data_IF_524124924751
#
_entry.id   IF_524124924751
#
_cell.length_a   1.000
_cell.length_b   1.000
_cell.length_c   1.000
_cell.angle_alpha   90.00
_cell.angle_beta   90.00
_cell.angle_gamma   90.00
#
_symmetry.space_group_name_H-M   'P 1'
#
loop_
_entity.id
_entity.type
_entity.pdbx_description
1 polymer ?
#
# COMPACT_ATOMS: atom_id res chain seq x y z
N UNK A 1 32.22 50.21 -18.83
CA UNK A 1 31.08 49.44 -18.18
C UNK A 1 31.02 47.60 -18.27
N UNK A 2 31.81 46.95 -17.57
CA UNK A 2 32.13 45.98 -17.85
C UNK A 2 30.74 44.60 -17.76
N UNK A 3 30.50 44.20 -18.76
CA UNK A 3 29.20 43.11 -18.76
C UNK A 3 28.83 42.68 -17.92
N UNK A 4 28.91 42.72 -16.43
CA UNK A 4 29.10 41.77 -15.37
C UNK A 4 27.76 42.60 -14.60
N UNK A 5 26.54 43.28 -15.04
CA UNK A 5 25.65 43.56 -14.08
C UNK A 5 24.10 43.49 -14.63
N UNK A 6 24.34 42.52 -15.52
CA UNK A 6 22.71 42.05 -15.71
C UNK A 6 22.20 41.20 -14.52
N UNK A 7 21.44 41.80 -13.71
CA UNK A 7 20.77 40.51 -12.96
C UNK A 7 19.99 39.94 -13.48
N UNK A 8 19.94 38.44 -12.46
CA UNK A 8 18.99 37.71 -13.02
C UNK A 8 17.72 37.89 -13.18
N UNK A 9 17.14 37.37 -13.87
CA UNK A 9 15.71 37.95 -14.65
C UNK A 9 14.89 37.35 -13.69
N UNK A 10 13.91 38.15 -13.54
CA UNK A 10 12.60 38.05 -12.83
C UNK A 10 11.58 37.24 -13.24
N UNK A 11 11.04 36.33 -12.12
CA UNK A 11 10.42 35.29 -12.49
C UNK A 11 9.29 35.11 -14.29
N UNK A 12 8.74 36.73 -13.79
CA UNK A 12 7.62 36.99 -14.65
C UNK A 12 8.52 37.09 -16.10
N UNK A 13 9.33 37.57 -16.08
CA UNK A 13 10.25 37.74 -17.38
C UNK A 13 10.37 36.45 -17.94
N UNK A 14 11.35 35.52 -17.51
CA UNK A 14 11.09 34.42 -17.79
C UNK A 14 10.05 33.14 -18.54
N UNK A 15 9.06 33.41 -17.31
CA UNK A 15 7.71 32.78 -17.86
C UNK A 15 7.28 33.45 -19.08
N UNK A 16 7.06 34.95 -19.04
CA UNK A 16 6.97 35.39 -20.45
C UNK A 16 8.34 35.09 -21.71
N UNK A 17 9.24 34.69 -21.40
CA UNK A 17 10.36 34.30 -22.66
C UNK A 17 9.89 32.92 -22.71
N UNK A 18 9.39 32.01 -22.18
CA UNK A 18 8.69 30.91 -23.03
C UNK A 18 7.20 31.23 -23.35
N UNK A 19 6.56 32.32 -23.52
CA UNK A 19 5.54 32.46 -23.89
C UNK A 19 4.51 31.65 -23.05
N UNK A 20 4.52 31.52 -21.74
CA UNK A 20 3.58 30.99 -20.78
C UNK A 20 2.80 32.26 -19.88
N UNK A 21 2.06 32.08 -19.19
CA UNK A 21 1.77 32.82 -18.31
C UNK A 21 1.61 32.08 -16.49
N UNK A 22 1.63 32.87 -15.29
CA UNK A 22 2.30 31.67 -14.25
C UNK A 22 1.24 30.68 -13.89
N UNK A 23 0.12 30.73 -14.42
CA UNK A 23 -0.83 29.79 -14.18
C UNK A 23 -0.46 28.16 -14.74
N UNK A 24 0.13 28.57 -15.96
CA UNK A 24 0.55 27.62 -16.44
C UNK A 24 1.71 26.64 -16.54
N UNK A 25 2.46 27.04 -15.45
CA UNK A 25 3.88 26.30 -14.89
C UNK A 25 3.73 26.49 -13.30
N UNK A 26 4.37 25.00 -12.96
CA UNK A 26 5.15 24.68 -11.46
C UNK A 26 5.96 25.38 -11.60
N UNK A 27 6.52 26.23 -10.09
CA UNK A 27 8.06 26.88 -9.88
C UNK A 27 8.31 25.62 -9.50
N UNK A 28 9.95 25.08 -9.53
CA UNK A 28 10.39 24.14 -8.54
C UNK A 28 10.58 24.80 -6.82
N UNK A 29 10.06 23.94 -6.11
CA UNK A 29 10.97 24.67 -4.16
C UNK A 29 11.63 23.79 -4.04
N UNK A 30 12.88 24.21 -4.05
CA UNK A 30 13.73 23.25 -3.48
C UNK A 30 13.97 22.72 -2.17
N UNK A 31 12.84 23.29 -0.83
CA UNK A 31 12.54 22.96 0.23
C UNK A 31 11.36 21.78 0.29
N UNK A 32 10.43 21.79 -0.85
CA UNK A 32 9.72 20.65 -1.03
C UNK A 32 9.57 20.16 -2.44
N UNK A 33 11.03 19.05 -2.81
CA UNK A 33 10.96 19.04 -3.99
C UNK A 33 9.77 17.80 -5.06
N UNK A 34 9.00 18.20 -4.26
CA UNK A 34 7.92 17.05 -4.71
C UNK A 34 6.84 18.05 -6.18
N UNK A 35 7.29 17.07 -7.00
CA UNK A 35 6.89 18.14 -8.43
C UNK A 35 5.24 17.26 -8.98
N UNK A 36 4.57 18.17 -10.07
CA UNK A 36 3.13 17.38 -10.29
C UNK A 36 3.76 17.45 -11.91
N UNK A 37 4.78 16.02 -12.27
CA UNK A 37 5.57 15.96 -13.87
C UNK A 37 4.37 16.13 -15.41
N UNK A 38 2.87 16.22 -14.30
CA UNK A 38 1.83 16.41 -15.89
C UNK A 38 1.33 17.72 -15.80
N UNK A 39 2.52 18.65 -15.07
CA UNK A 39 2.51 20.31 -15.44
C UNK A 39 4.14 20.44 -15.71
N UNK A 40 3.81 21.58 -16.35
CA UNK A 40 4.79 22.29 -17.29
C UNK A 40 5.85 22.92 -15.90
N UNK A 41 7.16 22.05 -15.87
CA UNK A 41 8.05 22.89 -14.55
C UNK A 41 8.96 23.79 -14.77
N UNK A 42 9.25 24.56 -14.16
CA UNK A 42 10.10 25.86 -14.26
C UNK A 42 10.90 26.03 -13.33
N UNK A 43 12.47 25.85 -13.55
CA UNK A 43 13.61 25.80 -13.02
C UNK A 43 14.18 26.73 -13.14
N UNK A 44 14.68 27.98 -12.02
CA UNK A 44 15.19 28.89 -12.21
C UNK A 44 17.00 28.42 -12.23
N UNK A 45 18.15 29.24 -12.40
CA UNK A 45 19.16 29.22 -12.61
C UNK A 45 19.72 28.55 -10.86
N UNK A 46 19.17 29.87 -10.10
CA UNK A 46 19.67 29.53 -9.03
C UNK A 46 19.33 27.79 -8.02
N UNK A 47 18.57 27.13 -8.84
CA UNK A 47 17.46 25.85 -8.27
C UNK A 47 18.34 25.02 -9.38
N UNK A 48 19.06 24.89 -10.16
CA UNK A 48 19.60 23.57 -11.20
C UNK A 48 20.18 23.14 -10.54
N UNK A 49 21.03 23.25 -9.81
CA UNK A 49 21.99 21.62 -9.16
C UNK A 49 21.04 21.39 -8.46
N UNK A 50 20.12 21.46 -7.58
CA UNK A 50 19.10 21.12 -6.43
C UNK A 50 18.08 19.83 -7.42
N UNK A 51 17.41 21.00 -8.57
CA UNK A 51 17.15 20.34 -9.79
C UNK A 51 17.30 19.06 -10.32
N UNK A 52 18.41 19.20 -10.40
CA UNK A 52 19.11 18.16 -11.28
C UNK A 52 18.56 16.91 -11.33
N UNK A 53 18.93 16.11 -10.05
CA UNK A 53 18.53 14.90 -9.77
C UNK A 53 17.33 14.21 -9.52
N UNK A 54 16.81 15.39 -8.84
CA UNK A 54 14.86 15.54 -9.01
C UNK A 54 14.65 15.17 -10.15
N UNK A 55 14.70 16.09 -11.23
CA UNK A 55 14.38 16.04 -13.21
C UNK A 55 14.72 15.03 -13.72
N UNK A 56 16.05 14.65 -13.55
CA UNK A 56 16.32 13.10 -13.92
C UNK A 56 15.57 11.79 -13.08
N UNK A 57 15.31 11.84 -11.68
CA UNK A 57 14.46 10.59 -11.52
C UNK A 57 13.13 10.41 -11.52
N UNK A 58 12.84 11.30 -12.07
CA UNK A 58 11.19 11.91 -12.59
C UNK A 58 10.96 11.79 -14.17
N UNK A 59 11.86 12.25 -14.98
CA UNK A 59 11.41 12.38 -16.16
C UNK A 59 12.34 11.37 -16.97
N UNK A 60 11.99 10.47 -18.21
CA UNK A 60 12.77 10.06 -18.68
C UNK A 60 13.92 10.61 -19.71
N UNK A 61 15.04 9.64 -19.74
CA UNK A 61 15.66 10.48 -20.90
C UNK A 61 15.74 10.56 -22.20
N UNK A 62 15.95 11.91 -23.19
CA UNK A 62 15.58 12.48 -24.29
C UNK A 62 14.24 13.38 -23.81
N UNK A 63 13.69 13.21 -22.45
CA UNK A 63 12.90 14.32 -22.17
C UNK A 63 12.66 15.53 -23.01
N UNK A 64 11.83 16.20 -23.32
CA UNK A 64 12.39 17.74 -23.70
C UNK A 64 12.12 18.74 -22.85
N UNK A 65 13.14 19.49 -22.73
CA UNK A 65 13.08 20.69 -21.77
C UNK A 65 13.81 22.35 -22.73
N UNK A 66 13.21 23.12 -22.41
CA UNK A 66 13.23 24.08 -22.62
C UNK A 66 14.62 24.87 -21.97
N UNK A 67 15.65 25.82 -22.23
CA UNK A 67 16.54 26.27 -21.97
C UNK A 67 16.90 27.61 -22.02
N UNK A 68 16.36 28.74 -21.21
CA UNK A 68 16.78 30.18 -21.26
C UNK A 68 17.86 30.45 -21.26
N UNK A 69 18.68 30.77 -22.23
CA UNK A 69 19.82 31.48 -22.03
C UNK A 69 20.00 32.94 -22.05
N UNK A 70 21.41 33.50 -22.29
CA UNK A 70 21.61 34.83 -23.03
C UNK A 70 21.38 34.88 -24.35
N UNK A 71 21.39 34.20 -25.02
CA UNK A 71 21.40 34.09 -26.43
C UNK A 71 20.18 33.79 -26.72
N UNK A 72 19.04 33.43 -26.11
CA UNK A 72 17.50 33.26 -26.33
C UNK A 72 17.15 31.96 -25.63
N UNK A 73 15.60 31.22 -25.90
CA UNK A 73 15.36 30.00 -25.76
C UNK A 73 16.13 29.15 -26.65
N UNK A 74 16.71 27.70 -26.32
CA UNK A 74 17.00 26.17 -26.81
C UNK A 74 16.30 25.58 -26.70
N UNK A 75 16.48 24.25 -27.23
CA UNK A 75 15.59 23.06 -26.98
C UNK A 75 17.20 22.22 -26.20
N UNK A 76 16.69 21.58 -25.47
CA UNK A 76 17.55 20.54 -25.25
C UNK A 76 16.59 18.84 -24.06
N UNK A 77 17.75 18.22 -23.73
CA UNK A 77 16.52 17.38 -23.12
C UNK A 77 17.04 16.87 -21.73
N UNK A 78 16.66 16.15 -20.76
CA UNK A 78 17.19 16.10 -19.52
C UNK A 78 18.05 15.31 -19.32
N UNK A 79 18.88 14.58 -20.27
CA UNK A 79 20.23 13.71 -20.00
C UNK A 79 21.17 14.71 -20.56
N UNK A 80 20.94 15.67 -21.09
CA UNK A 80 21.95 16.96 -21.32
C UNK A 80 21.42 18.43 -20.86
N UNK A 81 21.24 18.69 -20.01
CA UNK A 81 20.91 19.40 -18.91
C UNK A 81 21.81 20.55 -19.00
N UNK A 82 21.60 22.22 -19.22
CA UNK A 82 22.46 22.90 -19.20
C UNK A 82 23.12 23.13 -17.90
N UNK A 83 24.43 23.76 -17.12
CA UNK A 83 24.75 24.41 -16.44
C UNK A 83 24.16 25.08 -15.98
N UNK A 84 23.86 25.70 -14.27
CA UNK A 84 23.49 26.35 -13.63
C UNK A 84 23.90 28.10 -14.84
N UNK A 85 25.32 28.41 -14.75
CA UNK A 85 25.89 29.39 -15.20
C UNK A 85 26.23 29.48 -16.98
N UNK A 86 25.12 28.06 -17.53
CA UNK A 86 24.71 28.33 -18.91
C UNK A 86 23.39 28.59 -19.27
N UNK A 87 22.60 28.27 -18.42
CA UNK A 87 21.04 28.65 -18.53
C UNK A 87 20.72 29.60 -17.38
N UNK A 88 19.39 30.48 -17.69
CA UNK A 88 19.00 31.09 -16.79
C UNK A 88 17.74 30.93 -16.23
N UNK A 89 17.40 29.53 -17.15
CA UNK A 89 16.25 28.67 -16.45
C UNK A 89 15.91 27.32 -17.13
N UNK A 90 15.12 26.76 -16.77
CA UNK A 90 14.89 25.50 -17.54
C UNK A 90 12.90 25.36 -17.54
N UNK A 91 12.55 24.73 -18.64
CA UNK A 91 11.02 24.67 -18.53
C UNK A 91 11.16 23.24 -19.37
N UNK A 92 10.83 22.30 -18.06
CA UNK A 92 10.14 21.14 -18.69
C UNK A 92 8.69 20.69 -19.00
N UNK A 93 8.68 20.05 -20.29
CA UNK A 93 7.60 19.62 -20.78
C UNK A 93 6.84 18.61 -19.61
N UNK A 94 5.57 18.77 -19.57
CA UNK A 94 4.72 17.84 -18.83
C UNK A 94 4.47 16.37 -19.34
N UNK A 95 4.64 15.52 -18.92
CA UNK A 95 4.60 14.31 -18.87
C UNK A 95 3.31 13.99 -19.41
N UNK A 96 2.32 12.79 -20.47
CA UNK A 96 1.58 12.55 -20.18
C UNK A 96 1.83 11.11 -19.30
N UNK A 97 0.09 10.94 -18.09
CA UNK A 97 0.19 9.96 -17.10
C UNK A 97 0.85 8.62 -17.72
N UNK A 98 0.93 7.90 -18.62
CA UNK A 98 1.43 7.11 -18.94
C UNK A 98 3.09 6.85 -19.41
N UNK A 99 3.95 8.09 -19.42
CA UNK A 99 4.93 8.45 -18.73
C UNK A 99 5.49 8.43 -17.73
N UNK A 100 4.15 8.85 -16.56
CA UNK A 100 4.66 9.84 -15.57
C UNK A 100 4.93 8.91 -14.47
N UNK A 101 5.50 7.30 -14.65
CA UNK A 101 5.41 5.98 -14.09
C UNK A 101 6.24 5.58 -12.55
N UNK A 102 6.48 6.81 -12.19
CA UNK A 102 6.61 7.04 -10.41
C UNK A 102 5.93 7.59 -9.39
N UNK A 103 4.75 7.64 -9.77
CA UNK A 103 3.35 8.49 -9.44
C UNK A 103 2.27 7.93 -9.32
N UNK A 104 1.49 7.93 -8.18
CA UNK A 104 -0.16 7.87 -8.08
C UNK A 104 -0.90 8.53 -9.12
N UNK A 105 -0.66 9.83 -9.66
CA UNK A 105 -1.50 10.32 -10.49
C UNK A 105 -1.23 9.90 -11.59
N UNK A 106 0.18 9.44 -12.07
CA UNK A 106 0.34 8.83 -13.45
C UNK A 106 -0.53 7.40 -13.23
N UNK A 107 -0.25 6.23 -12.75
CA UNK A 107 -1.51 5.59 -12.59
C UNK A 107 -2.96 5.79 -12.55
N UNK A 108 -3.32 6.80 -11.70
CA UNK A 108 -4.70 7.17 -11.73
C UNK A 108 -4.88 7.38 -13.42
N UNK A 109 -4.37 8.30 -13.99
CA UNK A 109 -4.62 8.51 -15.05
C UNK A 109 -4.83 7.55 -16.24
N UNK A 110 -3.65 6.59 -16.05
CA UNK A 110 -3.54 5.25 -16.75
C UNK A 110 -5.01 4.43 -16.62
N UNK A 111 -5.37 4.07 -14.99
CA UNK A 111 -6.50 3.45 -14.73
C UNK A 111 -8.00 4.29 -15.43
N UNK A 112 -8.19 5.53 -14.92
CA UNK A 112 -9.05 6.42 -15.98
C UNK A 112 -9.18 5.81 -17.10
N UNK A 113 -7.81 5.85 -17.88
CA UNK A 113 -7.87 6.00 -19.35
C UNK A 113 -8.37 4.18 -19.85
N UNK A 114 -7.90 3.14 -19.08
CA UNK A 114 -8.60 2.34 -19.36
C UNK A 114 -10.19 1.92 -18.80
N UNK A 115 -10.45 2.21 -17.66
CA UNK A 115 -11.85 2.30 -17.47
C UNK A 115 -12.95 3.22 -18.03
N UNK A 116 -11.97 3.39 -19.47
CA UNK A 116 -12.92 4.50 -20.15
C UNK A 116 -13.77 3.95 -21.16
N UNK A 117 -15.05 4.60 -21.63
CA UNK A 117 -15.94 3.97 -22.84
C UNK A 117 -14.80 3.32 -23.93
N UNK A 118 -13.65 4.61 -23.94
CA UNK A 118 -13.13 4.52 -25.44
C UNK A 118 -11.76 3.62 -25.10
N UNK A 119 -12.06 2.93 -23.81
CA UNK A 119 -10.32 2.39 -23.07
C UNK A 119 -10.31 1.04 -23.33
N UNK A 120 -10.03 0.21 -22.46
CA UNK A 120 -9.82 -1.33 -22.51
C UNK A 120 -11.08 -2.06 -22.27
N UNK A 121 -11.86 -2.85 -23.13
CA UNK A 121 -13.01 -3.61 -22.61
C UNK A 121 -12.95 -4.41 -21.41
N UNK A 122 -11.59 -5.40 -21.51
CA UNK A 122 -12.11 -6.28 -20.46
C UNK A 122 -11.95 -5.18 -18.46
N UNK A 123 -11.00 -3.93 -18.88
CA UNK A 123 -10.93 -2.97 -17.27
C UNK A 123 -12.14 -2.64 -17.33
N UNK A 124 -12.90 -2.04 -18.63
CA UNK A 124 -14.07 -1.53 -18.30
C UNK A 124 -15.34 -2.03 -17.65
N UNK A 125 -15.26 -3.69 -18.22
CA UNK A 125 -16.22 -4.40 -18.05
C UNK A 125 -16.03 -4.95 -16.25
N UNK A 126 -15.07 -4.48 -15.86
CA UNK A 126 -14.62 -5.45 -14.56
C UNK A 126 -16.18 -4.57 -13.05
N UNK A 127 -16.11 -5.25 -11.88
CA UNK A 127 -16.96 -5.05 -10.98
C UNK A 127 -16.23 -5.66 -9.70
N UNK A 128 -16.96 -4.99 -8.87
CA UNK A 128 -15.91 -5.65 -7.60
C UNK A 128 -16.21 -6.58 -7.11
N UNK A 129 -17.39 -7.49 -7.41
CA UNK A 129 -17.25 -8.65 -7.35
C UNK A 129 -16.59 -9.76 -8.33
N UNK A 130 -16.11 -9.07 -9.34
CA UNK A 130 -14.90 -9.58 -10.55
C UNK A 130 -13.47 -9.53 -9.81
N UNK A 131 -12.77 -8.12 -9.58
CA UNK A 131 -12.19 -8.28 -8.61
C UNK A 131 -11.44 -8.82 -7.62
N UNK A 132 -12.64 -9.35 -6.72
CA UNK A 132 -12.41 -9.65 -5.32
C UNK A 132 -11.47 -11.10 -5.79
N UNK A 133 -11.54 -11.75 -6.28
CA UNK A 133 -11.15 -12.89 -6.68
C UNK A 133 -9.17 -12.67 -7.26
N UNK A 134 -9.35 -11.87 -7.62
CA UNK A 134 -7.74 -11.15 -8.28
C UNK A 134 -7.00 -10.54 -6.83
N UNK A 135 -7.48 -9.70 -6.35
CA UNK A 135 -7.21 -9.04 -4.66
C UNK A 135 -6.63 -10.02 -4.22
N UNK A 136 -7.84 -11.33 -3.84
CA UNK A 136 -7.16 -12.41 -3.15
C UNK A 136 -5.66 -12.92 -3.51
N UNK A 137 -5.84 -13.50 -4.50
CA UNK A 137 -4.38 -13.93 -5.40
C UNK A 137 -3.25 -13.08 -4.91
N UNK A 138 -3.41 -11.68 -5.32
CA UNK A 138 -2.12 -10.80 -5.28
C UNK A 138 -1.86 -10.76 -3.62
N UNK A 139 -2.60 -10.67 -2.81
CA UNK A 139 -2.42 -10.82 -1.29
C UNK A 139 -1.40 -12.25 -1.13
N UNK A 140 -1.95 -13.23 -1.72
CA UNK A 140 -1.25 -14.23 -1.46
C UNK A 140 0.22 -14.52 -2.40
N UNK A 141 0.07 -13.96 -3.10
CA UNK A 141 1.51 -14.00 -4.30
C UNK A 141 2.33 -12.67 -3.08
N UNK A 142 1.99 -11.40 -2.81
CA UNK A 142 2.55 -10.83 -1.50
C UNK A 142 3.08 -11.45 -0.18
N UNK A 143 2.40 -12.26 -0.02
CA UNK A 143 2.81 -12.97 1.47
C UNK A 143 4.15 -13.92 0.88
N UNK A 144 3.30 -15.15 -0.44
CA UNK A 144 4.62 -15.98 -0.46
C UNK A 144 5.99 -15.05 -0.81
N UNK A 145 5.68 -13.82 -1.76
CA UNK A 145 7.12 -13.28 -1.60
C UNK A 145 7.85 -12.99 -0.35
N UNK A 146 6.68 -12.44 0.76
CA UNK A 146 7.02 -12.11 2.13
C UNK A 146 8.14 -13.79 2.78
N UNK A 147 7.35 -14.82 2.38
CA UNK A 147 7.72 -15.83 3.46
C UNK A 147 9.06 -16.00 2.33
N UNK A 148 9.30 -16.25 1.47
CA UNK A 148 10.46 -16.21 0.38
C UNK A 148 11.85 -15.10 0.83
N UNK A 149 11.34 -14.09 1.39
CA UNK A 149 12.60 -13.08 1.16
C UNK A 149 12.68 -12.77 -0.24
N UNK A 150 12.02 -12.24 -1.08
CA UNK A 150 11.81 -11.80 -2.28
C UNK A 150 11.28 -10.74 -2.49
N UNK A 151 12.29 -9.57 -2.01
CA UNK A 151 12.07 -8.42 -2.62
C UNK A 151 12.02 -7.75 -3.59
N UNK A 152 12.26 -8.21 -4.92
CA UNK A 152 11.51 -8.23 -6.28
C UNK A 152 10.69 -8.59 -6.48
N UNK A 153 9.79 -9.46 -5.91
CA UNK A 153 8.51 -9.72 -6.51
C UNK A 153 7.60 -9.34 -5.29
N UNK A 154 8.14 -8.90 -3.49
CA UNK A 154 7.16 -8.16 -3.19
C UNK A 154 6.82 -7.32 -3.54
N UNK A 155 7.69 -6.36 -4.26
CA UNK A 155 7.50 -4.81 -5.06
C UNK A 155 6.61 -5.07 -6.17
N UNK A 156 6.30 -6.00 -6.78
CA UNK A 156 6.15 -6.68 -8.35
C UNK A 156 4.02 -6.51 -7.73
N UNK A 157 4.36 -7.47 -6.53
CA UNK A 157 2.88 -7.72 -5.51
C UNK A 157 2.27 -6.95 -5.24
N UNK A 158 3.25 -6.05 -4.21
CA UNK A 158 2.37 -4.67 -3.62
C UNK A 158 1.89 -3.54 -4.97
N UNK A 159 2.98 -3.21 -5.82
CA UNK A 159 2.33 -2.82 -7.38
C UNK A 159 1.13 -3.12 -7.55
N UNK A 160 0.83 -4.98 -7.66
CA UNK A 160 -0.69 -5.23 -7.93
C UNK A 160 -1.40 -5.02 -7.20
N UNK A 161 -1.81 -5.54 -5.83
CA UNK A 161 -2.26 -4.47 -4.80
C UNK A 161 -2.81 -3.94 -4.45
N UNK A 162 -1.58 -2.57 -4.89
CA UNK A 162 -1.88 -1.07 -5.20
C UNK A 162 -3.16 -0.83 -6.38
N UNK A 163 -2.68 -1.29 -7.78
CA UNK A 163 -3.36 -1.66 -9.28
C UNK A 163 -5.22 -1.98 -8.49
N UNK A 164 -4.80 -3.05 -7.55
CA UNK A 164 -6.39 -2.91 -7.30
C UNK A 164 -6.98 -2.09 -5.90
N UNK A 165 -6.46 -1.59 -5.44
CA UNK A 165 -6.96 -0.42 -4.92
C UNK A 165 -7.60 0.77 -5.50
N UNK A 166 -6.90 0.78 -6.54
CA UNK A 166 -7.17 2.01 -8.04
C UNK A 166 -8.57 1.37 -8.65
N UNK A 167 -8.79 0.00 -8.95
CA UNK A 167 -9.44 -0.29 -9.91
C UNK A 167 -10.91 -0.37 -9.22
N UNK A 168 -10.82 -0.66 -7.73
CA UNK A 168 -11.93 -0.42 -6.77
C UNK A 168 -12.34 1.16 -6.39
N UNK A 169 -11.74 1.73 -6.83
CA UNK A 169 -11.65 3.42 -6.39
C UNK A 169 -12.35 3.63 -7.73
N UNK A 170 -12.03 3.63 -8.99
CA UNK A 170 -12.39 3.88 -10.33
C UNK A 170 -13.82 3.74 -10.17
N UNK A 171 -13.80 2.37 -10.31
CA UNK A 171 -15.52 1.64 -10.46
C UNK A 171 -16.33 2.25 -9.45
N UNK A 172 -16.09 2.34 -8.30
CA UNK A 172 -16.98 3.05 -7.44
C UNK A 172 -17.02 4.70 -7.81
N UNK A 173 -16.09 5.11 -8.34
CA UNK A 173 -16.63 6.96 -8.85
C UNK A 173 -17.74 7.04 -10.22
N UNK A 174 -17.48 5.94 -10.83
CA UNK A 174 -18.57 5.34 -11.95
C UNK A 174 -19.85 6.00 -11.26
N UNK A 175 -20.35 5.40 -10.10
CA UNK A 175 -21.39 5.09 -9.50
C UNK A 175 -21.65 6.32 -8.76
N UNK A 176 -20.67 7.66 -8.74
CA UNK A 176 -20.55 8.34 -7.53
C UNK A 176 -20.56 7.99 -5.96
N UNK A 177 -19.98 6.63 -5.84
CA UNK A 177 -19.84 5.95 -4.30
C UNK A 177 -18.75 6.64 -3.85
N UNK A 178 -17.60 6.72 -3.98
CA UNK A 178 -16.17 7.26 -3.56
C UNK A 178 -15.10 7.20 -4.44
N UNK A 179 -14.01 7.99 -4.30
CA UNK A 179 -12.90 8.31 -4.99
C UNK A 179 -12.11 7.74 -4.34
N UNK A 180 -10.57 7.73 -5.24
CA UNK A 180 -9.49 7.40 -4.43
C UNK A 180 -8.86 8.71 -3.99
N UNK A 181 -9.64 9.79 -3.48
CA UNK A 181 -9.03 10.57 -2.63
C UNK A 181 -10.20 10.98 -1.27
N UNK A 182 -11.38 10.06 -1.19
CA UNK A 182 -11.98 9.27 -0.13
C UNK A 182 -11.13 8.42 0.54
N UNK A 183 -10.86 7.06 -0.15
CA UNK A 183 -10.46 6.41 0.29
C UNK A 183 -8.71 6.86 1.03
N UNK A 184 -8.31 7.70 0.56
CA UNK A 184 -7.15 8.41 1.49
C UNK A 184 -7.14 8.85 2.47
N UNK A 185 -8.43 10.00 2.35
CA UNK A 185 -8.82 10.55 3.41
C UNK A 185 -9.26 9.76 4.55
N UNK A 186 -9.75 8.37 4.17
CA UNK A 186 -10.63 7.50 5.02
C UNK A 186 -8.96 7.34 6.06
N UNK A 187 -8.26 6.43 5.32
CA UNK A 187 -7.00 6.09 5.80
C UNK A 187 -6.20 7.10 6.85
N UNK A 188 -5.98 8.20 6.04
CA UNK A 188 -4.99 9.26 7.09
C UNK A 188 -6.04 9.64 7.99
N UNK A 189 -7.49 9.73 8.55
CA UNK A 189 -7.53 10.26 9.38
C UNK A 189 -7.58 9.23 10.46
N UNK A 190 -8.42 8.32 9.65
CA UNK A 190 -8.25 6.65 10.59
C UNK A 190 -6.46 6.96 11.44
N UNK A 191 -5.70 6.86 10.64
CA UNK A 191 -3.98 7.00 11.43
C UNK A 191 -3.64 7.88 12.34
N UNK A 192 -4.27 9.04 11.87
CA UNK A 192 -3.99 10.32 12.38
C UNK A 192 -4.61 9.94 14.35
N UNK A 193 -5.76 9.85 14.05
CA UNK A 193 -6.83 9.52 15.14
C UNK A 193 -6.33 8.12 15.79
N UNK A 194 -5.63 7.00 15.76
CA UNK A 194 -5.41 5.77 16.37
C UNK A 194 -3.71 6.22 16.54
N UNK A 195 -3.10 7.04 16.65
CA UNK A 195 -1.59 7.67 16.65
C UNK A 195 -1.80 9.35 17.77
N UNK A 196 -2.45 9.04 18.21
CA UNK A 196 -2.96 10.66 18.99
C UNK A 196 -1.11 10.81 19.61
N UNK A 197 -0.31 10.02 20.07
CA UNK A 197 0.80 10.23 20.60
C UNK A 197 1.68 10.45 19.40
N UNK A 198 1.57 10.45 18.04
CA UNK A 198 2.49 10.88 17.13
C UNK A 198 2.26 11.99 16.55
N UNK A 199 0.87 12.18 16.71
CA UNK A 199 0.13 13.27 16.04
C UNK A 199 -0.80 14.54 16.42
N UNK A 200 -0.77 14.14 17.76
CA UNK A 200 -1.09 15.28 18.65
C UNK A 200 -0.21 15.09 20.33
N UNK A 201 -0.35 16.70 20.80
CA UNK A 201 1.17 16.58 21.99
C UNK A 201 0.38 14.83 23.06
N UNK A 202 0.13 14.16 22.82
CA UNK A 202 -0.43 12.91 23.88
C UNK A 202 0.65 12.23 24.45
N UNK A 203 0.70 11.79 25.41
CA UNK A 203 1.87 11.19 26.12
C UNK A 203 1.99 9.74 25.41
N UNK A 204 3.28 9.49 24.37
CA UNK A 204 4.02 7.85 23.46
C UNK A 204 3.79 7.48 24.42
N UNK A 205 3.39 6.97 25.66
CA UNK A 205 3.53 5.55 26.33
C UNK A 205 5.15 5.13 26.22
N UNK A 206 5.16 4.58 27.37
CA UNK A 206 6.01 3.80 27.57
C UNK A 206 6.71 2.50 26.52
N UNK A 207 5.84 1.37 26.18
CA UNK A 207 5.95 0.19 25.67
C UNK A 207 4.79 -0.14 24.57
N UNK A 208 4.97 -1.02 23.81
CA UNK A 208 4.10 -1.51 22.91
C UNK A 208 3.10 -2.47 23.44
N UNK A 209 2.55 -2.48 24.67
CA UNK A 209 1.75 -2.87 25.17
C UNK A 209 0.76 -2.00 25.76
N UNK A 210 1.50 -1.03 26.43
CA UNK A 210 0.36 0.15 26.53
C UNK A 210 -0.42 0.71 25.02
N UNK A 211 0.61 0.82 23.95
CA UNK A 211 0.12 1.78 22.83
C UNK A 211 -0.99 0.39 22.11
N UNK A 212 -0.72 -1.07 22.11
CA UNK A 212 -1.54 -1.62 21.68
C UNK A 212 -2.75 -1.77 22.73
N UNK A 213 -3.00 -1.83 23.77
CA UNK A 213 -4.43 -1.71 24.85
C UNK A 213 -5.16 -0.05 24.42
N UNK A 214 -4.14 0.84 24.30
CA UNK A 214 -5.04 2.28 23.81
C UNK A 214 -5.54 2.37 22.44
N UNK A 215 -4.50 1.62 21.26
CA UNK A 215 -5.55 1.14 20.43
C UNK A 215 -6.65 0.44 19.94
N UNK A 216 -6.96 -0.31 21.16
CA UNK A 216 -8.11 -1.35 21.76
C UNK A 216 -9.40 -0.35 21.86
N UNK A 217 -8.82 0.84 22.72
CA UNK A 217 -10.28 1.25 23.54
C UNK A 217 -10.59 2.45 22.03
N UNK A 218 -9.26 3.05 21.07
CA UNK A 218 -9.59 3.91 20.09
C UNK A 218 -10.63 2.89 19.61
N UNK A 219 -10.14 1.83 18.82
CA UNK A 219 -11.31 0.95 18.34
C UNK A 219 -12.56 0.85 18.91
N UNK A 220 -12.92 0.82 20.14
CA UNK A 220 -13.90 0.67 21.04
C UNK A 220 -14.88 1.75 21.07
N UNK A 221 -14.56 2.78 20.74
CA UNK A 221 -15.02 3.66 21.05
C UNK A 221 -15.99 4.24 19.46
N UNK A 222 -14.80 3.88 18.84
CA UNK A 222 -15.14 4.54 17.05
C UNK A 222 -16.41 3.96 16.71
N UNK A 223 -16.44 2.21 16.93
CA UNK A 223 -18.01 1.17 16.83
C UNK A 223 -18.49 2.22 17.84
N UNK A 224 -18.69 2.38 18.71
CA UNK A 224 -19.82 3.35 19.82
C UNK A 224 -20.64 4.27 18.71
N UNK A 225 -19.30 5.09 18.32
CA UNK A 225 -19.85 6.36 18.03
C UNK A 225 -20.23 6.18 16.33
N UNK A 226 -20.26 5.29 15.71
CA UNK A 226 -20.39 4.80 14.21
C UNK A 226 -22.04 4.24 14.39
N UNK A 227 -22.94 4.08 15.70
CA UNK A 227 -24.44 3.92 16.04
C UNK A 227 -24.29 2.37 15.50
N UNK A 228 -23.27 1.71 15.85
CA UNK A 228 -23.13 0.12 15.86
C UNK A 228 -23.17 -0.49 17.19
N UNK A 229 -24.02 0.32 17.96
CA UNK A 229 -24.07 -0.24 19.24
C UNK A 229 -25.50 -0.80 19.10
N UNK A 230 -26.18 -1.74 18.55
CA UNK A 230 -27.51 -2.90 18.51
C UNK A 230 -27.24 -4.30 17.86
N UNK A 231 -27.11 -5.09 18.33
CA UNK A 231 -27.39 -6.48 17.91
C UNK A 231 -25.98 -6.72 17.62
N UNK A 232 -25.19 -5.97 16.67
CA UNK A 232 -23.39 -6.39 16.16
C UNK A 232 -22.83 -5.58 17.24
N UNK A 233 -22.97 -5.78 19.23
CA UNK A 233 -21.91 -5.45 19.95
C UNK A 233 -20.89 -6.75 20.31
N UNK A 234 -20.87 -8.32 19.28
CA UNK A 234 -20.11 -9.01 19.68
C UNK A 234 -18.76 -8.70 19.03
N UNK A 235 -17.88 -9.10 20.37
CA UNK A 235 -16.31 -8.85 19.83
C UNK A 235 -16.10 -9.53 18.34
N UNK A 236 -16.63 -9.93 18.18
CA UNK A 236 -17.04 -11.14 16.15
C UNK A 236 -16.90 -10.48 15.08
N UNK A 237 -17.87 -9.47 15.70
CA UNK A 237 -19.00 -8.44 14.45
C UNK A 237 -17.78 -8.15 13.10
N UNK A 238 -17.08 -7.70 13.79
CA UNK A 238 -15.97 -7.31 12.75
C UNK A 238 -14.65 -8.11 12.46
N UNK A 239 -14.35 -9.36 12.28
CA UNK A 239 -14.21 -10.74 11.94
C UNK A 239 -14.33 -10.63 10.38
N UNK A 240 -13.65 -10.49 9.68
CA UNK A 240 -13.77 -10.74 7.90
C UNK A 240 -14.45 -12.53 7.98
N UNK A 241 -15.53 -12.75 7.52
CA UNK A 241 -16.21 -14.14 7.11
C UNK A 241 -14.76 -14.63 5.85
N UNK A 242 -14.27 -13.76 4.96
CA UNK A 242 -13.34 -14.75 4.38
C UNK A 242 -11.55 -14.56 4.96
N UNK A 243 -11.72 -14.93 6.10
CA UNK A 243 -10.16 -14.71 6.24
C UNK A 243 -10.11 -16.30 6.05
N UNK A 244 -8.93 -16.34 6.38
CA UNK A 244 -8.66 -18.05 6.57
C UNK A 244 -8.92 -18.80 7.93
N UNK A 245 -9.04 -20.23 7.71
CA UNK A 245 -9.60 -20.64 8.76
C UNK A 245 -8.86 -20.44 10.24
N UNK A 246 -7.18 -21.05 10.07
CA UNK A 246 -6.38 -20.68 11.29
C UNK A 246 -6.83 -19.51 11.68
N UNK A 247 -6.35 -18.07 11.09
CA UNK A 247 -5.97 -17.24 11.11
C UNK A 247 -7.11 -16.12 11.49
N UNK A 248 -8.58 -17.07 11.61
CA UNK A 248 -10.00 -16.29 11.87
C UNK A 248 -10.37 -17.10 13.02
N UNK A 249 -9.79 -18.38 13.16
CA UNK A 249 -9.56 -19.11 14.54
C UNK A 249 -8.84 -18.59 15.88
N UNK A 250 -7.55 -18.22 15.37
CA UNK A 250 -6.68 -17.43 16.31
C UNK A 250 -7.27 -15.78 16.40
N UNK A 251 -7.55 -15.50 15.73
CA UNK A 251 -8.21 -14.03 15.93
C UNK A 251 -9.72 -13.99 16.80
N UNK A 252 -10.70 -14.76 16.49
CA UNK A 252 -11.77 -15.38 17.45
C UNK A 252 -11.14 -15.31 19.18
N UNK A 253 -10.55 -16.20 18.89
CA UNK A 253 -9.49 -16.80 20.35
C UNK A 253 -8.88 -15.76 21.34
N UNK A 254 -7.88 -14.84 20.38
CA UNK A 254 -7.70 -13.58 20.88
C UNK A 254 -8.87 -12.34 21.52
N UNK A 255 -10.31 -12.41 20.80
CA UNK A 255 -11.17 -11.45 21.25
C UNK A 255 -11.86 -11.67 22.45
N UNK A 256 -11.86 -13.30 22.28
CA UNK A 256 -12.99 -13.79 23.28
C UNK A 256 -12.01 -14.29 24.28
N UNK A 257 -10.72 -14.35 24.56
CA UNK A 257 -9.98 -13.74 25.93
C UNK A 257 -10.36 -12.28 26.54
N UNK A 258 -10.12 -11.19 25.17
CA UNK A 258 -10.23 -9.61 25.51
C UNK A 258 -11.39 -9.55 26.56
N UNK A 259 -12.32 -10.39 25.52
CA UNK A 259 -13.94 -9.87 26.27
C UNK A 259 -14.37 -10.73 27.16
N UNK A 260 -13.32 -11.19 28.07
CA UNK A 260 -13.97 -12.92 28.87
C UNK A 260 -14.62 -13.34 28.51
N UNK A 261 -15.38 -13.90 27.27
CA UNK A 261 -15.77 -14.99 26.92
C UNK A 261 -15.81 -16.20 26.53
N UNK A 262 -14.41 -16.21 27.17
CA UNK A 262 -13.77 -17.91 27.41
C UNK A 262 -12.68 -18.17 27.71
N UNK A 263 -12.35 -19.75 27.86
CA UNK A 263 -11.09 -19.89 27.99
C UNK A 263 -9.65 -19.63 26.43
N UNK A 264 -8.97 -18.52 26.56
CA UNK A 264 -7.90 -18.70 26.07
C UNK A 264 -6.03 -19.55 26.69
N UNK A 265 -6.27 -20.73 26.46
CA UNK A 265 -5.45 -21.24 27.26
C UNK A 265 -4.00 -20.64 27.34
N UNK A 266 -3.48 -20.19 28.71
CA UNK A 266 -2.36 -19.63 28.68
C UNK A 266 -1.19 -20.61 28.26
N UNK A 267 0.33 -20.55 27.87
CA UNK A 267 1.33 -20.88 26.85
C UNK A 267 1.45 -22.77 27.87
N UNK A 268 1.33 -22.70 29.30
CA UNK A 268 1.52 -24.08 30.26
C UNK A 268 0.28 -24.56 29.73
N UNK A 269 -1.09 -24.22 29.58
CA UNK A 269 -1.92 -25.13 29.12
C UNK A 269 -2.56 -25.42 28.02
N UNK A 270 -2.20 -25.27 26.77
CA UNK A 270 -2.08 -24.50 25.70
C UNK A 270 -2.14 -26.23 24.88
N UNK A 271 -0.69 -26.52 25.43
CA UNK A 271 -0.01 -28.20 24.73
C UNK A 271 -0.69 -29.42 25.66
N UNK A 272 -1.31 -29.00 26.95
CA UNK A 272 -2.09 -29.82 26.88
C UNK A 272 -3.38 -30.26 26.63
N UNK A 273 -4.12 -29.07 26.19
CA UNK A 273 -5.48 -29.29 25.46
C UNK A 273 -5.31 -29.67 24.28
N UNK A 274 -4.17 -29.51 23.60
CA UNK A 274 -3.96 -29.56 22.24
C UNK A 274 -3.64 -31.27 22.31
N UNK A 275 -3.19 -32.00 22.86
CA UNK A 275 -3.09 -33.52 23.33
C UNK A 275 -4.14 -34.02 23.36
N UNK A 276 -4.88 -33.96 24.69
CA UNK A 276 -6.08 -33.81 24.73
C UNK A 276 -7.35 -34.16 23.50
N UNK A 277 -7.27 -33.09 22.91
CA UNK A 277 -7.82 -32.61 21.71
C UNK A 277 -8.02 -34.10 20.58
N UNK A 278 -6.40 -34.20 20.32
CA UNK A 278 -5.78 -35.31 19.75
C UNK A 278 -6.44 -36.67 20.15
N UNK A 279 -6.25 -36.87 21.28
CA UNK A 279 -6.90 -38.14 22.41
C UNK A 279 -8.41 -38.37 21.98
N UNK A 280 -9.19 -37.29 22.26
CA UNK A 280 -10.32 -36.85 22.19
C UNK A 280 -11.01 -37.87 20.16
N UNK A 281 -10.28 -37.03 19.65
CA UNK A 281 -10.02 -37.51 17.81
C UNK A 281 -10.16 -39.17 17.62
N UNK A 282 -8.80 -39.69 18.59
CA UNK A 282 -8.81 -40.75 18.27
C UNK A 282 -9.74 -42.00 18.94
N UNK A 283 -10.58 -41.68 19.86
CA UNK A 283 -11.54 -42.04 20.81
C UNK A 283 -13.16 -42.14 19.54
N UNK A 284 -13.14 -41.15 18.98
CA UNK A 284 -14.10 -40.33 18.71
C UNK A 284 -14.64 -41.47 17.35
N UNK A 285 -16.21 -41.78 17.75
CA UNK A 285 -16.72 -42.63 17.02
C UNK A 285 -17.23 -41.82 15.10
N UNK A 286 -17.21 -43.01 13.99
CA UNK A 286 -16.78 -42.06 12.71
C UNK A 286 -17.89 -41.06 12.64
N UNK A 287 -18.95 -40.57 13.03
CA UNK A 287 -19.75 -40.12 13.10
C UNK A 287 -19.51 -38.43 13.62
N UNK A 288 -18.42 -38.59 14.84
CA UNK A 288 -18.30 -37.48 15.38
C UNK A 288 -16.83 -36.69 15.02
N UNK A 289 -16.32 -37.91 14.01
CA UNK A 289 -14.35 -37.36 13.78
C UNK A 289 -14.81 -36.29 13.22
N UNK A 290 -15.60 -35.67 12.38
CA UNK A 290 -15.34 -34.65 11.99
C UNK A 290 -15.80 -33.06 12.89
N UNK A 291 -16.45 -33.10 13.96
CA UNK A 291 -16.33 -32.40 14.73
C UNK A 291 -14.98 -32.45 15.83
N UNK A 292 -15.09 -33.52 16.01
CA UNK A 292 -13.41 -33.60 17.17
C UNK A 292 -11.70 -32.90 16.21
N UNK A 293 -12.22 -33.34 14.72
CA UNK A 293 -11.20 -32.87 14.01
C UNK A 293 -10.83 -31.24 14.14
N UNK A 294 -12.68 -30.75 14.27
CA UNK A 294 -12.72 -29.11 14.04
C UNK A 294 -11.85 -28.58 15.93
N UNK A 295 -12.37 -29.38 16.58
CA UNK A 295 -11.58 -29.17 18.18
C UNK A 295 -10.32 -29.12 18.14
N UNK A 296 -9.92 -30.39 17.25
CA UNK A 296 -7.95 -30.25 17.22
C UNK A 296 -7.55 -29.01 16.42
N UNK A 297 -8.21 -28.38 15.76
CA UNK A 297 -7.40 -27.47 14.53
C UNK A 297 -7.41 -26.43 15.52
N UNK A 298 -8.80 -25.67 16.57
CA UNK A 298 -8.80 -25.02 17.64
C UNK A 298 -8.22 -24.71 18.20
N UNK A 299 -7.69 -26.10 18.86
CA UNK A 299 -6.64 -26.73 20.21
C UNK A 299 -4.95 -26.02 19.27
N UNK A 300 -4.98 -26.31 18.04
CA UNK A 300 -3.80 -26.26 16.98
C UNK A 300 -3.47 -24.43 17.22
N UNK A 301 -4.84 -23.83 16.52
CA UNK A 301 -4.81 -22.50 16.96
C UNK A 301 -4.62 -21.50 18.20
N UNK A 302 -5.39 -21.82 19.33
CA UNK A 302 -4.90 -21.54 20.70
C UNK A 302 -3.57 -21.83 21.21
N UNK A 303 -3.07 -23.01 20.50
CA UNK A 303 -1.43 -23.27 21.00
C UNK A 303 -0.58 -22.16 20.10
N UNK A 304 -0.89 -21.75 19.00
CA UNK A 304 -0.30 -20.73 17.94
C UNK A 304 -0.20 -19.39 18.66
N UNK A 305 -1.54 -19.43 19.20
CA UNK A 305 -1.71 -18.22 19.88
C UNK A 305 -0.86 -17.83 21.06
N UNK A 306 -0.79 -18.95 22.22
CA UNK A 306 -0.24 -18.91 23.19
C UNK A 306 1.20 -18.54 23.27
N UNK A 307 1.75 -18.98 22.49
CA UNK A 307 3.20 -19.10 21.56
C UNK A 307 3.75 -17.76 21.30
N UNK A 308 2.62 -16.87 20.65
CA UNK A 308 2.75 -15.78 19.79
C UNK A 308 3.00 -16.29 18.69
N UNK A 309 2.82 -17.40 17.71
CA UNK A 309 3.11 -18.29 16.45
C UNK A 309 1.94 -17.56 15.65
N UNK A 310 2.22 -17.03 14.42
CA UNK A 310 1.14 -17.34 13.23
C UNK A 310 0.75 -18.75 12.76
N UNK A 311 -0.46 -19.27 13.01
CA UNK A 311 -0.91 -20.93 12.60
C UNK A 311 -0.71 -20.98 11.59
N UNK A 312 -1.26 -19.94 10.69
CA UNK A 312 -2.02 -20.28 9.15
C UNK A 312 -0.30 -19.90 8.27
N UNK A 313 0.49 -19.06 8.49
CA UNK A 313 1.91 -19.12 7.92
C UNK A 313 2.75 -20.39 8.50
N UNK A 314 2.39 -20.94 9.70
CA UNK A 314 3.21 -21.65 10.06
C UNK A 314 2.85 -23.53 9.12
N UNK A 315 1.15 -23.70 8.79
CA UNK A 315 0.91 -24.55 8.30
C UNK A 315 1.27 -24.31 6.53
N UNK A 316 0.98 -23.76 6.17
CA UNK A 316 1.52 -22.59 4.71
C UNK A 316 3.13 -23.01 4.54
N UNK A 317 4.32 -22.86 5.11
CA UNK A 317 5.38 -23.06 5.49
C UNK A 317 5.55 -24.14 5.11
N UNK A 318 4.83 -25.19 6.40
CA UNK A 318 5.12 -26.77 6.00
C UNK A 318 4.61 -27.27 4.89
N UNK A 319 3.84 -26.95 4.23
CA UNK A 319 3.01 -27.12 3.04
C UNK A 319 3.98 -26.84 2.01
N UNK A 320 4.65 -25.70 1.50
CA UNK A 320 5.54 -25.71 1.03
C UNK A 320 6.94 -26.37 0.77
N UNK A 321 7.41 -26.46 2.04
CA UNK A 321 8.61 -27.38 2.69
C UNK A 321 8.37 -28.91 2.21
N UNK A 322 6.85 -29.32 1.93
CA UNK A 322 6.66 -30.42 1.55
C UNK A 322 6.85 -30.61 -0.24
N UNK A 323 6.24 -29.39 -0.51
CA UNK A 323 5.59 -29.96 -2.14
C UNK A 323 7.55 -29.57 -2.49
N UNK A 324 8.35 -28.95 -1.84
CA UNK A 324 9.62 -28.74 -2.46
C UNK A 324 10.15 -29.98 -2.10
N UNK A 325 9.67 -30.89 -1.21
CA UNK A 325 11.04 -32.00 -1.51
C UNK A 325 9.89 -33.34 -1.91
N UNK A 326 8.70 -33.18 -2.15
CA UNK A 326 7.52 -34.06 -3.36
C UNK A 326 8.63 -33.69 -4.94
N UNK A 327 8.38 -32.76 -4.89
CA UNK A 327 9.17 -31.94 -6.11
C UNK A 327 10.89 -32.47 -6.62
N UNK A 328 11.22 -32.53 -5.90
CA UNK A 328 13.06 -32.74 -5.81
C UNK A 328 12.87 -34.34 -6.18
N UNK A 329 12.06 -35.51 -5.06
CA UNK A 329 11.98 -36.26 -5.58
C UNK A 329 11.29 -37.18 -6.44
N UNK A 330 10.69 -36.17 -7.33
CA UNK A 330 9.71 -36.65 -8.62
C UNK A 330 10.98 -36.33 -9.58
N UNK A 331 11.87 -35.50 -9.64
CA UNK A 331 13.13 -34.97 -10.52
C UNK A 331 13.95 -36.49 -10.10
N UNK A 332 14.09 -36.48 -9.40
CA UNK A 332 15.26 -37.81 -9.22
C UNK A 332 15.03 -39.09 -9.19
N UNK A 333 13.24 -39.13 -9.21
CA UNK A 333 13.09 -40.59 -9.53
C UNK A 333 12.64 -40.91 -11.06
N UNK A 334 12.98 -40.22 -11.73
CA UNK A 334 13.06 -40.05 -13.34
C UNK A 334 14.42 -40.22 -13.87
N UNK A 335 15.56 -40.55 -13.44
CA UNK A 335 16.83 -41.03 -13.82
C UNK A 335 17.23 -42.36 -13.28
#
# INVERSE_FOLDING_TARGET
MTPTDRGAPSLDAVITAFGLSPSQVQAFDPEHPRIDAQRPLLVLAAQCEEAASVVAERYPPGHRVMSLTAAGVTETTVDALPAHHEAHAWLIAPLAPEQDARSLDGLRGIMERLYSPDGCPWDYDQTHESLRSYLIEETYEAIEAIDRGDLEGLREELGDILLQVFFHAVVAQTSGAFTLDDVAETIVRKMVRRHPHVFADADHGSTADEQWERWDAIKAAERAEAGKSGEDDSPFASLPLALPALQRAQSVIGRAARADLGDAPSVDAALPALAEAADALADAPPGDRGARLGALLWAVAAYARAEDLDAESALREQTARFIDRAASKAANGNE
#
